data_IF_944674178381
#
_entry.id   IF_944674178381
#
_cell.length_a   1.000
_cell.length_b   1.000
_cell.length_c   1.000
_cell.angle_alpha   90.00
_cell.angle_beta   90.00
_cell.angle_gamma   90.00
#
_symmetry.space_group_name_H-M   'P 1'
#
loop_
_entity.id
_entity.type
_entity.pdbx_description
1 polymer ?
#
# COMPACT_ATOMS: atom_id res chain seq x y z
N UNK A 1 2.08 25.06 -8.76
CA UNK A 1 1.01 24.01 -7.54
C UNK A 1 1.55 23.68 -6.49
N UNK A 2 0.89 24.33 -5.50
CA UNK A 2 1.14 23.83 -3.80
C UNK A 2 1.59 22.81 -3.36
N UNK A 3 2.92 22.18 -3.34
CA UNK A 3 3.37 21.23 -2.92
C UNK A 3 2.34 20.63 -1.21
N UNK A 4 1.14 20.07 -1.60
CA UNK A 4 0.76 19.90 0.06
C UNK A 4 1.04 18.57 0.51
N UNK A 5 1.77 18.75 1.46
CA UNK A 5 2.47 17.56 2.16
C UNK A 5 1.34 16.63 2.85
N UNK A 6 0.23 17.33 3.07
CA UNK A 6 -0.81 16.79 3.92
C UNK A 6 -1.78 15.64 2.93
N UNK A 7 -1.67 15.90 1.56
CA UNK A 7 -2.15 15.08 0.26
C UNK A 7 -1.18 14.35 -0.36
N UNK A 8 -0.09 14.31 -0.02
CA UNK A 8 0.72 13.10 -0.52
C UNK A 8 0.76 12.78 0.92
N UNK A 9 0.81 12.35 2.22
CA UNK A 9 0.53 11.54 3.03
C UNK A 9 -0.75 10.47 2.98
N UNK A 10 -1.77 11.16 2.56
CA UNK A 10 -3.64 10.55 2.72
C UNK A 10 -2.92 9.87 1.53
N UNK A 11 -2.56 10.11 0.41
CA UNK A 11 -2.62 9.27 -0.71
C UNK A 11 -1.30 8.00 -0.66
N UNK A 12 -0.52 7.98 -0.41
CA UNK A 12 0.95 7.43 -0.58
C UNK A 12 1.31 6.57 1.30
N UNK A 13 1.07 7.60 1.88
CA UNK A 13 1.91 6.84 3.12
C UNK A 13 1.32 5.74 3.80
N UNK A 14 1.90 4.53 4.16
CA UNK A 14 1.08 3.03 4.47
C UNK A 14 -0.20 2.74 2.95
N UNK A 15 0.04 2.99 2.07
CA UNK A 15 -0.82 2.19 1.40
C UNK A 15 0.40 1.35 -0.28
N UNK A 16 -0.28 0.18 0.15
CA UNK A 16 -0.11 -0.88 -0.45
C UNK A 16 -0.84 -1.63 -1.63
N UNK A 17 -0.57 -1.66 -2.86
CA UNK A 17 -1.44 -2.41 -4.02
C UNK A 17 -0.61 -3.90 -4.25
N UNK A 18 -1.64 -4.45 -3.84
CA UNK A 18 -1.47 -6.11 -4.43
C UNK A 18 -1.15 -6.41 -5.68
N UNK A 19 0.08 -7.27 -5.89
CA UNK A 19 0.43 -7.27 -7.50
C UNK A 19 -0.65 -8.42 -8.12
N UNK A 20 -1.56 -9.00 -7.41
CA UNK A 20 -2.83 -9.98 -8.58
C UNK A 20 -3.76 -9.20 -8.37
N UNK A 21 -4.18 -8.86 -7.15
CA UNK A 21 -5.80 -8.51 -7.42
C UNK A 21 -5.55 -6.63 -7.34
N UNK A 22 -4.58 -5.98 -7.51
CA UNK A 22 -4.52 -4.94 -7.54
C UNK A 22 -5.58 -3.81 -6.41
N UNK A 23 -5.59 -4.22 -5.86
CA UNK A 23 -6.51 -3.95 -4.42
C UNK A 23 -5.37 -3.40 -3.63
N UNK A 24 -5.69 -2.30 -3.03
CA UNK A 24 -5.11 -1.13 -2.28
C UNK A 24 -5.66 -1.24 -1.02
N UNK A 25 -4.57 -1.79 -0.11
CA UNK A 25 -4.72 -1.99 1.44
C UNK A 25 -3.58 -0.80 2.14
N UNK A 26 -4.38 -0.26 3.27
CA UNK A 26 -3.86 0.49 4.21
C UNK A 26 -2.97 -0.04 4.92
N UNK A 27 -1.81 -0.90 5.36
CA UNK A 27 -0.74 -1.41 6.01
C UNK A 27 0.35 -0.87 6.99
N UNK A 28 1.03 -1.14 7.92
CA UNK A 28 2.14 -1.00 8.25
C UNK A 28 3.40 -1.99 7.31
N UNK A 29 4.23 -1.48 7.10
CA UNK A 29 5.14 -1.69 6.31
C UNK A 29 5.94 -3.02 6.76
N UNK A 30 6.31 -2.70 8.00
CA UNK A 30 6.45 -4.27 8.63
C UNK A 30 6.05 -5.49 8.80
N UNK A 31 4.97 -4.95 9.26
CA UNK A 31 3.68 -6.22 8.83
C UNK A 31 3.63 -6.43 7.38
N UNK A 32 3.62 -5.70 6.36
CA UNK A 32 4.07 -6.35 4.95
C UNK A 32 4.89 -7.16 4.92
N UNK A 33 6.47 -6.70 4.63
CA UNK A 33 7.20 -7.13 5.27
C UNK A 33 7.62 -8.58 5.72
N UNK A 34 6.61 -8.35 6.43
CA UNK A 34 7.32 -9.66 7.65
C UNK A 34 5.76 -11.10 6.78
N UNK A 35 5.32 -10.30 5.77
CA UNK A 35 4.02 -11.35 5.09
C UNK A 35 2.91 -11.24 5.86
N UNK A 36 2.70 -10.78 7.30
CA UNK A 36 1.34 -10.71 7.97
C UNK A 36 0.08 -10.62 7.69
N UNK A 37 0.26 -9.77 6.55
CA UNK A 37 -0.71 -9.36 5.35
C UNK A 37 -1.52 -9.92 4.40
N UNK A 38 -2.54 -10.17 4.43
CA UNK A 38 -3.14 -10.88 3.41
C UNK A 38 -4.43 -10.00 2.74
N UNK A 39 -4.28 -10.21 1.38
CA UNK A 39 -4.82 -9.50 0.53
C UNK A 39 -6.65 -9.94 0.76
N UNK A 40 -7.38 -9.11 0.97
CA UNK A 40 -8.86 -9.55 0.88
C UNK A 40 -9.61 -10.36 0.29
N UNK A 41 -8.99 -9.62 -0.84
CA UNK A 41 -9.86 -10.51 -2.20
C UNK A 41 -9.10 -11.94 -2.51
N UNK A 42 -8.03 -11.98 -2.73
CA UNK A 42 -6.98 -13.00 -3.69
C UNK A 42 -6.54 -13.87 -2.18
N UNK A 43 -5.97 -13.63 -0.77
CA UNK A 43 -5.76 -14.35 0.04
C UNK A 43 -4.19 -13.94 -0.27
N UNK A 44 -3.63 -13.90 -1.40
CA UNK A 44 -1.98 -13.65 -1.38
C UNK A 44 -0.66 -12.99 -0.54
N UNK A 45 0.08 -12.81 -0.32
CA UNK A 45 0.73 -12.06 0.68
C UNK A 45 1.70 -10.75 -0.31
N UNK A 46 1.45 -11.05 -1.61
CA UNK A 46 2.22 -10.05 -2.59
C UNK A 46 1.88 -8.44 -2.99
N UNK A 47 2.73 -7.90 -2.11
CA UNK A 47 2.23 -6.55 -2.07
C UNK A 47 3.40 -5.63 -2.72
N UNK A 48 2.73 -4.66 -3.34
CA UNK A 48 3.96 -3.73 -3.96
C UNK A 48 3.86 -2.14 -3.40
N UNK A 49 4.77 -1.12 -2.60
CA UNK A 49 4.41 -0.12 -2.02
C UNK A 49 4.01 0.81 -3.54
N UNK A 50 3.02 1.84 -3.11
CA UNK A 50 2.32 2.61 -4.25
C UNK A 50 3.46 4.12 -3.79
N UNK A 51 4.22 4.39 -5.17
CA UNK A 51 5.45 5.54 -5.18
C UNK A 51 4.87 6.26 -5.97
N UNK A 52 4.95 7.50 -5.84
CA UNK A 52 4.42 8.90 -6.68
C UNK A 52 5.62 8.94 -7.32
N UNK A 53 5.28 8.90 -8.99
CA UNK A 53 5.60 8.95 -9.84
C UNK A 53 6.01 10.70 -10.30
#
# INVERSE_FOLDING_TARGET
MVKIAEATNRLFKNVFVCKNCKTKVRADPQRILKGLVKCRKCKKRAFRPLRKK
#
